data_IF_540343558498
#
_entry.id   IF_540343558498
#
_cell.length_a   1.000
_cell.length_b   1.000
_cell.length_c   1.000
_cell.angle_alpha   90.00
_cell.angle_beta   90.00
_cell.angle_gamma   90.00
#
_symmetry.space_group_name_H-M   'P 1'
#
loop_
_entity.id
_entity.type
_entity.pdbx_description
1 polymer ?
#
# COMPACT_ATOMS: atom_id res chain seq x y z
N UNK A 1 -8.55 27.77 -24.05
CA UNK A 1 -8.77 26.48 -24.04
C UNK A 1 -8.04 25.92 -23.08
N UNK A 2 -7.02 26.43 -22.75
CA UNK A 2 -6.67 25.91 -20.89
C UNK A 2 -7.25 25.85 -19.92
N UNK A 3 -8.34 27.52 -19.82
CA UNK A 3 -8.73 27.15 -18.32
C UNK A 3 -10.18 26.56 -18.56
N UNK A 4 -10.46 26.07 -19.68
CA UNK A 4 -11.49 25.07 -19.97
C UNK A 4 -11.46 23.24 -19.57
N UNK A 5 -10.11 23.12 -19.50
CA UNK A 5 -9.04 21.80 -19.14
C UNK A 5 -9.29 22.04 -17.61
N UNK A 6 -8.27 22.84 -17.49
CA UNK A 6 -8.62 23.23 -16.06
C UNK A 6 -10.02 23.31 -14.88
N UNK A 7 -10.90 23.67 -15.16
CA UNK A 7 -12.06 23.69 -14.75
C UNK A 7 -12.55 22.46 -14.54
N UNK A 8 -12.21 21.48 -16.02
CA UNK A 8 -12.86 20.55 -16.11
C UNK A 8 -12.16 19.25 -15.19
N UNK A 9 -10.50 19.54 -14.76
CA UNK A 9 -9.74 18.64 -14.36
C UNK A 9 -10.26 19.18 -12.69
N UNK A 10 -10.56 19.95 -12.56
CA UNK A 10 -10.99 20.56 -11.36
C UNK A 10 -12.39 19.33 -10.75
N UNK A 11 -13.12 19.80 -11.13
CA UNK A 11 -14.90 19.65 -11.24
C UNK A 11 -14.80 17.79 -11.50
N UNK A 12 -13.72 17.00 -12.00
CA UNK A 12 -13.49 15.58 -12.08
C UNK A 12 -12.88 15.26 -10.94
N UNK A 13 -12.16 15.67 -10.30
CA UNK A 13 -11.18 15.80 -9.05
C UNK A 13 -12.06 15.87 -7.72
N UNK A 14 -12.82 17.27 -7.76
CA UNK A 14 -14.03 17.19 -6.91
C UNK A 14 -15.29 16.13 -6.80
N UNK A 15 -15.64 15.25 -7.82
CA UNK A 15 -16.68 14.25 -7.69
C UNK A 15 -15.95 12.75 -7.63
N UNK A 16 -14.74 13.05 -7.84
CA UNK A 16 -14.06 11.73 -7.32
C UNK A 16 -13.60 11.86 -6.07
N UNK A 17 -13.44 12.60 -5.07
CA UNK A 17 -13.04 12.91 -4.09
C UNK A 17 -14.30 13.48 -2.88
N UNK A 18 -15.58 13.22 -3.73
CA UNK A 18 -16.67 13.41 -2.74
C UNK A 18 -16.82 12.72 -1.85
N UNK A 19 -16.92 13.03 -0.94
CA UNK A 19 -17.26 12.00 0.58
C UNK A 19 -16.10 11.97 1.16
N UNK A 20 -14.80 12.25 0.80
CA UNK A 20 -13.73 12.17 1.05
C UNK A 20 -13.43 12.80 2.95
N UNK A 21 -12.92 11.33 3.64
CA UNK A 21 -12.65 11.58 5.26
C UNK A 21 -11.01 11.58 5.64
N UNK A 22 -10.27 11.43 4.91
CA UNK A 22 -9.02 11.58 4.90
C UNK A 22 -8.60 13.20 5.28
N UNK A 23 -6.61 12.59 5.86
CA UNK A 23 -6.24 14.01 6.12
C UNK A 23 -6.21 14.97 4.45
N UNK A 24 -5.72 16.28 4.63
CA UNK A 24 -5.50 16.78 3.22
C UNK A 24 -4.17 16.39 2.21
N UNK A 25 -4.55 16.54 1.26
CA UNK A 25 -3.60 16.25 0.25
C UNK A 25 -4.14 16.81 -1.28
N UNK A 26 -2.81 17.02 -1.50
CA UNK A 26 -2.92 17.35 -2.88
C UNK A 26 -2.55 16.43 -4.42
N UNK A 27 -3.01 16.62 -5.61
CA UNK A 27 -2.73 15.78 -6.77
C UNK A 27 -2.01 16.88 -7.81
N UNK A 28 -0.50 16.82 -8.23
CA UNK A 28 -0.23 17.16 -9.39
C UNK A 28 0.57 16.16 -9.95
N UNK A 29 -0.36 17.17 -11.68
CA UNK A 29 -0.04 16.12 -12.72
C UNK A 29 1.41 16.78 -13.49
N UNK A 30 1.35 15.98 -14.58
CA UNK A 30 2.83 15.97 -15.34
C UNK A 30 3.41 17.29 -15.88
N UNK A 31 1.91 18.46 -16.31
CA UNK A 31 1.82 19.28 -16.40
C UNK A 31 1.99 20.54 -15.67
N UNK A 32 2.84 19.87 -14.67
CA UNK A 32 2.54 21.35 -13.59
C UNK A 32 1.36 21.82 -12.50
N UNK A 33 0.45 21.06 -13.37
CA UNK A 33 -1.02 21.47 -12.90
C UNK A 33 -1.34 21.03 -11.28
N UNK A 34 -1.29 21.26 -10.38
CA UNK A 34 -1.91 21.22 -9.07
C UNK A 34 -2.95 21.20 -8.89
N UNK A 35 -3.88 20.36 -7.94
CA UNK A 35 -5.11 20.29 -7.21
C UNK A 35 -4.97 20.21 -6.18
N UNK A 36 -6.02 20.69 -4.53
CA UNK A 36 -5.63 20.68 -3.79
C UNK A 36 -7.02 20.61 -2.89
N UNK A 37 -7.38 19.12 -1.98
CA UNK A 37 -8.19 18.90 -1.08
C UNK A 37 -7.98 19.06 -0.03
N UNK A 38 -8.75 19.96 0.80
CA UNK A 38 -8.78 20.44 2.23
C UNK A 38 -9.08 19.22 3.05
N UNK A 39 -8.89 18.79 3.79
CA UNK A 39 -9.47 17.32 4.83
C UNK A 39 -9.94 18.12 5.57
N UNK A 40 -11.33 16.90 5.88
CA UNK A 40 -12.27 17.56 6.48
C UNK A 40 -11.59 18.09 7.99
N UNK A 41 -12.79 19.83 7.81
CA UNK A 41 -12.11 20.20 9.33
C UNK A 41 -11.52 21.67 9.33
N UNK A 42 -10.49 21.41 7.91
CA UNK A 42 -9.37 22.14 7.65
C UNK A 42 -10.16 23.74 6.82
N UNK A 43 -9.68 24.90 7.72
CA UNK A 43 -9.62 26.19 7.04
C UNK A 43 -8.99 26.17 5.64
N UNK A 44 -9.91 27.08 4.40
CA UNK A 44 -8.97 26.99 3.57
C UNK A 44 -7.74 27.35 3.17
N UNK A 45 -7.13 28.41 4.18
CA UNK A 45 -6.54 29.63 4.24
C UNK A 45 -5.35 28.98 4.99
N UNK A 46 -5.29 27.56 5.35
CA UNK A 46 -4.06 27.02 6.18
C UNK A 46 -4.27 25.85 5.77
N UNK A 47 -4.49 25.10 4.56
CA UNK A 47 -4.23 23.65 3.50
C UNK A 47 -2.71 23.88 3.26
N UNK A 48 -1.93 22.75 4.11
CA UNK A 48 -0.94 22.12 4.44
C UNK A 48 -1.32 20.61 3.69
N UNK A 49 -0.75 20.30 2.35
CA UNK A 49 -1.15 18.76 2.27
C UNK A 49 -0.31 18.18 3.38
N UNK A 50 -0.73 16.98 3.70
CA UNK A 50 -0.19 15.69 4.43
C UNK A 50 0.71 14.71 3.30
N UNK A 51 0.07 14.78 2.07
CA UNK A 51 0.85 14.52 0.86
C UNK A 51 0.44 14.82 -0.51
N UNK A 52 1.28 14.80 -1.38
CA UNK A 52 1.18 15.19 -2.68
C UNK A 52 1.54 13.91 -3.95
N UNK A 53 0.12 13.70 -4.04
CA UNK A 53 0.40 12.40 -5.11
C UNK A 53 0.79 13.03 -6.41
N UNK A 54 2.25 12.84 -6.87
CA UNK A 54 2.63 13.03 -8.08
C UNK A 54 2.48 12.20 -9.35
N UNK A 55 1.60 12.56 -10.43
CA UNK A 55 1.19 12.13 -11.40
C UNK A 55 2.51 12.26 -12.66
N UNK A 56 3.48 11.42 -13.41
CA UNK A 56 4.38 11.89 -14.26
C UNK A 56 4.54 12.03 -15.34
N UNK A 57 3.24 11.44 -16.01
CA UNK A 57 3.12 11.30 -17.12
C UNK A 57 1.53 11.09 -17.21
N UNK A 58 1.24 11.04 -18.62
CA UNK A 58 -0.47 10.36 -19.31
C UNK A 58 -0.86 8.94 -19.24
N UNK A 59 0.76 8.23 -19.21
CA UNK A 59 0.37 6.60 -19.38
C UNK A 59 0.22 6.18 -18.27
N UNK A 60 0.67 7.26 -16.98
CA UNK A 60 0.20 6.72 -15.42
C UNK A 60 -1.14 6.75 -14.78
N UNK A 61 -1.52 7.70 -15.49
CA UNK A 61 -2.63 8.16 -15.15
C UNK A 61 -3.55 7.47 -16.46
N UNK A 62 -3.58 6.78 -17.04
CA UNK A 62 -5.02 5.92 -17.93
C UNK A 62 -4.76 4.83 -17.49
N UNK A 63 -3.52 4.01 -17.21
CA UNK A 63 -2.95 2.96 -16.42
C UNK A 63 -3.98 2.97 -15.03
N UNK A 64 -3.92 3.83 -14.24
CA UNK A 64 -5.05 4.16 -13.12
C UNK A 64 -6.30 4.11 -13.23
N UNK A 65 -6.77 4.99 -14.52
CA UNK A 65 -7.99 4.84 -14.57
C UNK A 65 -8.51 3.54 -15.17
N UNK A 66 -8.18 3.09 -16.16
CA UNK A 66 -7.85 1.25 -16.85
C UNK A 66 -8.39 0.45 -15.56
N UNK A 67 -7.49 0.64 -14.86
CA UNK A 67 -7.40 -0.59 -13.04
C UNK A 67 -7.14 0.23 -12.10
N UNK A 68 -7.97 0.75 -11.17
CA UNK A 68 -8.06 1.59 -10.39
C UNK A 68 -7.99 0.41 -8.45
N UNK A 69 -7.05 -0.08 -8.98
CA UNK A 69 -6.26 -0.85 -8.30
C UNK A 69 -4.72 -0.80 -6.99
N UNK A 70 -4.40 -0.96 -5.74
CA UNK A 70 -3.45 -0.97 -4.92
C UNK A 70 -2.34 -0.99 -6.08
N UNK A 71 -2.32 -2.64 -6.81
CA UNK A 71 -1.13 -3.16 -7.68
C UNK A 71 -0.67 -2.16 -8.40
N UNK A 72 -1.57 -1.91 -9.48
CA UNK A 72 -1.38 -0.65 -10.65
C UNK A 72 -0.49 0.98 -9.55
N UNK A 73 -1.42 1.06 -8.74
CA UNK A 73 -0.71 2.17 -8.11
C UNK A 73 0.70 1.48 -7.47
N UNK A 74 1.01 1.00 -7.03
CA UNK A 74 2.32 0.36 -6.64
C UNK A 74 3.31 -0.23 -7.74
N UNK A 75 2.65 -0.71 -8.87
CA UNK A 75 3.76 -0.93 -10.10
C UNK A 75 4.30 0.56 -10.59
N UNK A 76 3.21 1.48 -10.77
CA UNK A 76 3.63 2.95 -11.45
C UNK A 76 4.75 3.25 -10.31
N UNK A 77 4.37 3.40 -9.15
CA UNK A 77 5.03 3.75 -8.04
C UNK A 77 6.54 3.29 -7.86
N UNK A 78 6.93 2.21 -8.05
CA UNK A 78 8.15 1.41 -8.48
C UNK A 78 8.77 1.87 -9.28
N UNK A 79 7.73 2.10 -10.52
CA UNK A 79 8.40 2.50 -12.07
C UNK A 79 9.05 4.05 -11.87
N UNK A 80 8.37 4.89 -10.97
CA UNK A 80 8.54 6.12 -10.64
C UNK A 80 7.70 6.85 -11.92
N UNK A 81 6.66 6.49 -12.01
CA UNK A 81 5.83 7.32 -13.02
C UNK A 81 4.82 7.74 -12.03
N UNK A 82 4.28 7.13 -10.78
CA UNK A 82 4.02 7.96 -10.03
C UNK A 82 4.71 8.31 -8.69
N UNK A 83 4.89 9.41 -7.52
CA UNK A 83 5.35 9.46 -6.95
C UNK A 83 4.45 10.12 -5.55
N UNK A 84 4.70 10.17 -4.36
CA UNK A 84 4.56 10.69 -3.20
C UNK A 84 5.38 11.27 -2.37
N UNK A 85 4.86 12.65 -2.33
CA UNK A 85 5.81 13.88 -1.65
C UNK A 85 5.05 14.28 -0.55
N UNK A 86 5.64 14.15 0.75
CA UNK A 86 5.38 14.16 2.12
C UNK A 86 5.15 12.71 2.41
N UNK A 87 3.97 13.16 3.71
CA UNK A 87 3.73 11.84 4.09
C UNK A 87 3.16 11.02 3.16
N UNK A 88 3.89 9.64 3.08
CA UNK A 88 3.66 8.37 2.34
C UNK A 88 2.52 7.42 2.74
N UNK A 89 1.99 7.38 4.24
CA UNK A 89 1.27 6.85 4.63
C UNK A 89 0.06 7.30 4.15
N UNK A 90 -0.12 8.57 4.28
CA UNK A 90 -1.39 9.95 4.37
C UNK A 90 -1.99 9.25 2.47
N UNK A 91 -0.69 8.66 1.66
CA UNK A 91 -1.67 8.15 0.16
C UNK A 91 -2.55 6.95 0.22
N UNK A 92 -2.73 6.21 1.19
CA UNK A 92 -3.55 4.89 1.55
C UNK A 92 -4.89 5.32 2.12
N UNK A 93 -5.52 6.38 2.64
CA UNK A 93 -6.70 7.03 2.62
C UNK A 93 -6.78 7.25 1.10
N UNK A 94 -5.96 8.17 0.80
CA UNK A 94 -6.35 8.50 -0.38
C UNK A 94 -7.04 7.67 -1.60
N UNK A 95 -6.03 5.92 -1.65
CA UNK A 95 -6.26 5.11 -2.51
C UNK A 95 -7.33 4.14 -1.95
N UNK A 96 -7.77 4.10 -0.60
CA UNK A 96 -8.58 3.21 -0.05
C UNK A 96 -10.15 4.36 -0.41
N UNK A 97 -9.93 5.48 -0.42
CA UNK A 97 -11.26 6.44 -0.89
C UNK A 97 -11.56 5.99 -2.40
N UNK A 98 -10.42 5.78 -3.35
CA UNK A 98 -11.07 5.63 -4.85
C UNK A 98 -11.12 4.01 -5.16
N UNK A 99 -10.56 3.59 -4.49
CA UNK A 99 -10.72 1.86 -4.38
C UNK A 99 -12.00 1.31 -3.97
N UNK A 100 -12.83 2.18 -2.56
CA UNK A 100 -13.81 1.47 -2.47
C UNK A 100 -15.01 2.15 -3.36
N UNK A 101 -15.09 2.82 -4.34
CA UNK A 101 -16.18 3.43 -4.83
C UNK A 101 -16.69 2.93 -5.78
N UNK A 102 -18.01 2.43 -5.68
CA UNK A 102 -18.74 1.55 -6.90
C UNK A 102 -18.46 1.93 -7.95
N UNK A 103 -17.85 0.98 -8.27
CA UNK A 103 -17.35 0.93 -9.99
C UNK A 103 -18.32 1.11 -11.31
N UNK A 104 -19.11 2.06 -10.52
CA UNK A 104 -20.78 2.20 -11.77
C UNK A 104 -20.16 3.26 -12.51
N UNK A 105 -18.68 4.25 -11.95
CA UNK A 105 -18.47 5.56 -12.54
C UNK A 105 -17.26 5.27 -14.18
N UNK A 106 -16.89 4.54 -14.06
CA UNK A 106 -15.93 3.92 -15.34
C UNK A 106 -16.05 2.45 -16.02
N UNK A 107 -17.16 2.11 -15.59
CA UNK A 107 -17.59 0.82 -16.09
C UNK A 107 -17.90 0.93 -17.61
N UNK A 108 -18.66 1.91 -18.26
CA UNK A 108 -18.80 1.70 -19.61
C UNK A 108 -17.98 1.84 -20.57
N UNK A 109 -16.59 2.04 -20.66
CA UNK A 109 -15.75 2.65 -21.26
C UNK A 109 -14.39 1.63 -21.25
N UNK A 110 -14.87 0.78 -20.01
CA UNK A 110 -13.26 -0.12 -19.71
C UNK A 110 -14.26 -2.00 -20.35
N UNK A 111 -15.34 -1.69 -20.55
CA UNK A 111 -16.02 -3.12 -20.70
C UNK A 111 -15.64 -3.29 -22.53
N UNK A 112 -15.52 -2.15 -22.92
CA UNK A 112 -15.52 -2.68 -24.38
C UNK A 112 -14.13 -2.83 -24.46
N UNK A 113 -13.20 -2.21 -23.48
CA UNK A 113 -11.43 -2.69 -23.78
C UNK A 113 -11.55 -3.91 -23.05
N UNK A 114 -11.74 -4.58 -22.26
CA UNK A 114 -11.72 -5.69 -21.29
C UNK A 114 -12.38 -6.71 -22.41
N UNK A 115 -12.68 -6.74 -23.11
CA UNK A 115 -13.29 -7.71 -23.94
C UNK A 115 -12.36 -8.22 -25.02
N UNK A 116 -11.66 -6.97 -25.68
CA UNK A 116 -9.93 -7.14 -26.32
C UNK A 116 -8.65 -8.11 -25.72
N UNK A 117 -9.19 -7.59 -24.53
CA UNK A 117 -7.69 -8.19 -23.65
C UNK A 117 -8.01 -9.28 -22.66
N UNK A 118 -8.96 -10.14 -22.80
CA UNK A 118 -9.44 -11.23 -22.40
C UNK A 118 -8.34 -12.44 -22.53
N UNK A 119 -7.61 -12.33 -23.49
CA UNK A 119 -6.61 -13.45 -23.67
C UNK A 119 -5.26 -13.00 -22.93
N UNK A 120 -5.00 -12.06 -22.41
CA UNK A 120 -4.16 -11.70 -21.23
C UNK A 120 -4.52 -12.29 -19.79
N UNK A 121 -5.81 -11.92 -19.56
CA UNK A 121 -6.82 -12.11 -18.62
C UNK A 121 -6.92 -14.10 -17.92
N UNK A 122 -6.71 -14.74 -19.29
CA UNK A 122 -6.39 -16.20 -19.08
C UNK A 122 -4.85 -16.47 -18.67
N UNK A 123 -4.41 -15.91 -19.08
CA UNK A 123 -2.45 -15.77 -18.82
C UNK A 123 -2.09 -15.48 -17.20
N UNK A 124 -3.16 -14.33 -16.69
CA UNK A 124 -3.16 -13.78 -15.41
C UNK A 124 -3.88 -15.17 -14.19
N UNK A 125 -4.89 -15.41 -14.92
CA UNK A 125 -5.88 -16.42 -14.42
C UNK A 125 -5.65 -18.01 -14.07
N UNK A 126 -4.55 -18.21 -14.93
CA UNK A 126 -3.83 -19.27 -14.87
C UNK A 126 -3.33 -19.88 -13.39
N UNK A 127 -3.24 -18.92 -12.41
CA UNK A 127 -2.90 -19.58 -11.30
C UNK A 127 -3.52 -20.72 -10.81
N UNK A 128 -3.34 -22.08 -10.83
CA UNK A 128 -3.52 -22.92 -10.48
C UNK A 128 -3.03 -22.97 -9.02
N UNK A 129 -4.03 -23.22 -7.95
CA UNK A 129 -3.66 -24.09 -6.85
C UNK A 129 -2.11 -24.27 -6.17
N UNK A 130 -1.81 -23.85 -4.90
CA UNK A 130 -0.52 -23.96 -3.72
C UNK A 130 -0.27 -25.35 -4.82
N UNK A 131 0.86 -25.46 -4.45
CA UNK A 131 1.95 -26.24 -4.40
C UNK A 131 3.10 -26.20 -4.02
N UNK A 132 3.36 -27.24 -2.68
CA UNK A 132 4.75 -26.81 -2.18
C UNK A 132 5.98 -26.35 -2.85
N UNK A 133 5.93 -26.29 -4.35
CA UNK A 133 6.96 -25.95 -5.39
C UNK A 133 6.96 -24.62 -5.44
N UNK A 134 5.74 -24.14 -5.75
CA UNK A 134 5.70 -23.00 -6.37
C UNK A 134 5.57 -22.29 -4.92
N UNK A 135 5.07 -22.31 -4.02
CA UNK A 135 4.89 -21.85 -2.47
C UNK A 135 6.38 -21.61 -2.28
N UNK A 136 7.19 -22.48 -2.06
CA UNK A 136 8.67 -22.79 -1.94
C UNK A 136 9.39 -22.07 -2.43
N UNK A 137 8.83 -21.22 -4.13
CA UNK A 137 9.95 -20.70 -4.95
C UNK A 137 9.57 -18.93 -4.95
N UNK A 138 8.20 -19.09 -3.86
CA UNK A 138 7.64 -17.98 -3.55
C UNK A 138 8.24 -17.08 -2.41
N UNK A 139 8.36 -18.08 -1.35
CA UNK A 139 8.86 -17.97 -0.04
C UNK A 139 10.48 -17.53 -0.37
N UNK A 140 11.37 -18.51 -0.95
CA UNK A 140 13.04 -18.33 -1.61
C UNK A 140 12.42 -17.01 -1.72
N UNK A 141 11.94 -15.89 -2.85
CA UNK A 141 12.25 -14.88 -3.85
C UNK A 141 11.90 -13.74 -2.54
N UNK A 142 11.46 -13.96 -1.47
CA UNK A 142 10.65 -12.89 -0.73
C UNK A 142 11.65 -12.98 0.51
N UNK A 143 12.25 -14.16 1.16
CA UNK A 143 12.98 -14.26 2.74
C UNK A 143 14.56 -14.46 2.57
N UNK A 144 15.04 -15.25 1.21
CA UNK A 144 16.41 -15.39 1.08
C UNK A 144 17.13 -13.77 0.92
N UNK A 145 16.47 -13.29 1.30
CA UNK A 145 17.93 -11.76 1.33
C UNK A 145 18.73 -11.64 2.00
N UNK A 146 20.04 -11.93 1.80
CA UNK A 146 21.00 -11.60 3.24
C UNK A 146 20.72 -11.00 4.26
N UNK A 147 21.06 -11.65 5.65
CA UNK A 147 21.08 -11.08 6.76
C UNK A 147 21.38 -9.52 6.86
N UNK A 148 22.14 -9.63 6.50
CA UNK A 148 23.07 -8.17 6.22
C UNK A 148 22.04 -7.23 5.27
N UNK A 149 21.02 -7.41 4.69
CA UNK A 149 20.00 -6.70 3.85
C UNK A 149 18.77 -6.66 5.02
N UNK A 150 18.62 -7.65 6.17
CA UNK A 150 17.45 -7.37 7.24
C UNK A 150 17.73 -6.55 8.46
N UNK A 151 19.41 -6.77 8.71
CA UNK A 151 19.76 -6.34 10.25
C UNK A 151 19.78 -5.15 10.40
N UNK A 152 19.62 -4.02 9.82
CA UNK A 152 19.30 -2.52 10.07
C UNK A 152 17.68 -1.98 9.89
N UNK A 153 17.01 -2.93 9.84
CA UNK A 153 15.74 -2.36 9.57
C UNK A 153 14.87 -3.45 10.95
N UNK A 154 14.91 -4.47 11.00
CA UNK A 154 14.25 -5.96 12.09
C UNK A 154 15.56 -5.51 13.33
N UNK A 155 16.73 -5.27 13.64
CA UNK A 155 17.62 -5.56 15.13
C UNK A 155 18.15 -6.32 14.96
N UNK A 156 18.00 -6.64 16.06
CA UNK A 156 19.05 -8.20 16.84
C UNK A 156 18.76 -9.51 16.52
N UNK A 157 17.21 -9.13 17.30
CA UNK A 157 16.33 -10.64 16.88
C UNK A 157 15.66 -10.63 15.79
N UNK A 158 16.19 -10.07 14.32
CA UNK A 158 15.81 -10.11 13.12
C UNK A 158 13.87 -10.99 13.41
N UNK A 159 13.48 -10.53 14.60
CA UNK A 159 12.11 -11.14 14.12
C UNK A 159 11.48 -10.26 13.28
N UNK A 160 11.14 -10.73 11.76
CA UNK A 160 10.00 -9.97 10.68
C UNK A 160 8.55 -10.41 11.43
N UNK A 161 8.49 -10.02 12.50
CA UNK A 161 6.37 -9.73 12.79
C UNK A 161 6.16 -8.62 13.69
N UNK A 162 5.06 -8.13 14.05
CA UNK A 162 4.38 -7.55 14.84
C UNK A 162 4.97 -7.84 16.46
N UNK A 163 5.81 -6.39 16.91
CA UNK A 163 6.44 -6.48 18.31
C UNK A 163 5.42 -5.82 18.74
N UNK A 164 5.81 -6.08 20.58
CA UNK A 164 4.96 -5.22 21.60
C UNK A 164 5.01 -4.94 22.32
N UNK A 165 4.98 -3.10 22.22
CA UNK A 165 5.38 -2.09 22.71
C UNK A 165 4.48 -2.15 24.30
N UNK A 166 5.01 -1.88 25.47
CA UNK A 166 4.77 -1.57 26.47
C UNK A 166 5.06 -0.51 27.48
N UNK A 167 5.83 0.34 26.68
CA UNK A 167 5.89 1.80 26.70
C UNK A 167 5.87 2.46 25.75
N UNK A 168 5.90 3.33 25.15
CA UNK A 168 6.10 3.92 23.98
C UNK A 168 7.73 4.24 23.89
N UNK A 169 8.44 4.18 24.81
CA UNK A 169 10.06 4.44 24.52
C UNK A 169 10.85 3.06 24.78
N UNK A 170 9.76 1.69 24.92
CA UNK A 170 10.79 0.73 24.20
C UNK A 170 11.31 0.58 22.73
N UNK A 171 12.75 0.33 23.02
CA UNK A 171 13.12 -0.13 21.51
C UNK A 171 12.22 -1.04 20.88
N UNK A 172 12.62 -1.45 19.47
CA UNK A 172 12.35 -2.36 18.79
C UNK A 172 12.80 -3.50 19.55
N UNK A 173 13.82 -3.98 19.52
CA UNK A 173 14.36 -5.01 20.16
C UNK A 173 13.30 -5.83 21.89
N UNK A 174 13.57 -4.69 22.58
CA UNK A 174 13.00 -4.79 23.89
C UNK A 174 11.15 -4.97 23.31
N UNK A 175 10.99 -4.41 22.55
CA UNK A 175 9.30 -4.93 22.07
C UNK A 175 9.14 -6.08 21.15
N UNK A 176 10.26 -6.82 20.86
CA UNK A 176 10.36 -8.16 20.21
C UNK A 176 10.24 -8.98 21.60
N UNK A 177 11.23 -8.69 22.39
CA UNK A 177 11.18 -9.57 23.76
C UNK A 177 9.67 -9.47 24.42
N UNK A 178 9.45 -8.33 24.51
CA UNK A 178 7.71 -8.73 25.68
C UNK A 178 6.92 -9.24 24.48
N UNK A 179 7.06 -9.33 23.32
CA UNK A 179 5.87 -10.42 22.57
C UNK A 179 6.63 -11.09 23.26
N UNK A 180 7.50 -12.20 22.94
CA UNK A 180 8.41 -13.26 22.92
C UNK A 180 7.70 -13.65 24.54
N UNK A 181 7.95 -13.17 25.86
CA UNK A 181 7.11 -13.24 27.07
C UNK A 181 5.62 -13.63 26.75
N UNK A 182 5.20 -12.28 26.31
CA UNK A 182 3.47 -12.44 26.45
C UNK A 182 3.07 -13.75 25.69
N UNK A 183 3.92 -14.26 24.58
CA UNK A 183 3.64 -15.54 23.91
C UNK A 183 3.60 -16.76 25.08
N UNK A 184 5.04 -16.76 25.38
CA UNK A 184 5.11 -17.62 26.79
C UNK A 184 4.32 -17.60 28.24
N UNK A 185 4.13 -16.29 28.43
CA UNK A 185 2.95 -16.14 29.55
C UNK A 185 1.10 -17.30 28.87
N UNK A 186 1.05 -16.77 28.20
CA UNK A 186 -0.29 -17.05 27.01
C UNK A 186 -0.22 -18.56 26.97
N UNK A 187 0.96 -19.12 26.57
CA UNK A 187 1.37 -20.80 26.24
C UNK A 187 1.12 -21.69 27.93
N UNK A 188 1.89 -21.09 28.88
CA UNK A 188 2.01 -21.29 30.15
C UNK A 188 2.24 -23.12 30.18
N UNK A 189 3.21 -23.06 29.21
CA UNK A 189 4.10 -24.22 29.41
C UNK A 189 4.96 -25.00 30.62
N UNK A 190 4.75 -25.87 30.54
CA UNK A 190 4.87 -26.46 32.17
C UNK A 190 6.51 -27.31 31.51
N UNK A 191 7.54 -27.76 32.37
CA UNK A 191 8.44 -28.04 32.38
C UNK A 191 8.38 -29.78 32.30
N UNK A 192 8.76 -30.11 30.78
CA UNK A 192 8.83 -31.41 30.50
C UNK A 192 7.65 -31.27 29.18
N UNK A 193 7.13 -30.69 28.71
CA UNK A 193 6.41 -30.23 27.74
C UNK A 193 6.70 -30.22 26.51
N UNK A 194 6.16 -30.43 25.34
CA UNK A 194 6.97 -30.38 23.66
C UNK A 194 6.04 -29.16 23.56
N UNK A 195 6.72 -28.46 22.66
CA UNK A 195 6.47 -27.60 21.94
C UNK A 195 6.83 -27.74 20.39
N UNK A 196 5.88 -26.84 19.41
CA UNK A 196 6.26 -26.86 17.89
C UNK A 196 5.94 -25.18 17.62
N UNK A 197 7.19 -24.85 17.39
CA UNK A 197 7.07 -22.93 16.53
C UNK A 197 7.01 -23.91 14.57
N UNK A 198 5.76 -23.26 14.01
CA UNK A 198 5.67 -23.83 12.97
C UNK A 198 5.72 -21.80 12.14
N UNK A 199 6.60 -22.16 11.50
CA UNK A 199 7.78 -20.51 10.80
C UNK A 199 8.93 -19.95 12.23
N UNK A 200 9.42 -20.77 12.19
CA UNK A 200 10.51 -20.28 13.01
C UNK A 200 11.39 -19.30 12.86
N UNK A 201 11.03 -18.83 11.61
CA UNK A 201 12.38 -18.05 10.96
C UNK A 201 13.66 -18.09 11.48
N UNK A 202 14.34 -17.52 12.14
CA UNK A 202 15.22 -17.23 12.99
C UNK A 202 16.02 -17.59 14.00
N UNK A 203 14.90 -18.32 14.68
CA UNK A 203 14.63 -19.19 15.70
C UNK A 203 14.51 -17.59 17.09
N UNK A 204 14.84 -16.62 16.74
CA UNK A 204 14.51 -15.70 17.73
C UNK A 204 13.86 -15.47 19.12
N UNK A 205 13.74 -16.91 19.83
CA UNK A 205 13.19 -17.01 20.95
C UNK A 205 14.45 -17.15 22.08
#
# INVERSE_FOLDING_TARGET
MAESIAAQRESTLERLFQGYEGPPFAVRFWDGWQWTLPGRGTPPESVSPACTLVIQSEEALHALMAHPNEVTLGERFVAKEIDVEGDLFAVFDVAEHVFHQPKASYQRLLETVAGLMTELREWWNKGSIHTPERDGAAIAYHYDQPVEFYRPWLGETLAYSCAYFTSKDDSLDTAQTNKLEMICRKLRLKPGESFLDIGCGWAAW
#
